data_IF_667161505011
#
_entry.id   IF_667161505011
#
_cell.length_a   1.000
_cell.length_b   1.000
_cell.length_c   1.000
_cell.angle_alpha   90.00
_cell.angle_beta   90.00
_cell.angle_gamma   90.00
#
_symmetry.space_group_name_H-M   'P 1'
#
loop_
_entity.id
_entity.type
_entity.pdbx_description
1 polymer ?
#
# COMPACT_ATOMS: atom_id res chain seq x y z
N UNK A 1 9.07 -25.00 15.61
CA UNK A 1 8.03 -24.01 15.54
C UNK A 1 9.10 -23.57 14.01
N UNK A 2 8.15 -23.55 12.82
CA UNK A 2 8.64 -23.49 11.59
C UNK A 2 8.21 -22.16 11.38
N UNK A 3 9.03 -21.13 11.21
CA UNK A 3 8.89 -19.57 10.52
C UNK A 3 8.30 -19.61 9.30
N UNK A 4 6.72 -20.23 9.58
CA UNK A 4 5.77 -20.28 8.08
C UNK A 4 5.23 -18.55 7.85
N UNK A 5 5.16 -18.10 8.50
CA UNK A 5 4.43 -16.55 8.50
C UNK A 5 5.21 -15.23 8.18
N UNK A 6 6.39 -15.61 7.93
CA UNK A 6 6.79 -14.26 6.88
C UNK A 6 7.20 -14.63 5.52
N UNK A 7 6.91 -16.25 4.80
CA UNK A 7 7.36 -16.70 3.73
C UNK A 7 7.51 -15.66 2.69
N UNK A 8 6.44 -14.58 2.21
CA UNK A 8 6.59 -14.01 1.35
C UNK A 8 5.98 -12.02 1.61
N UNK A 9 6.50 -11.76 2.74
CA UNK A 9 6.61 -10.21 3.15
C UNK A 9 7.78 -9.79 3.20
N UNK A 10 8.23 -8.47 2.76
CA UNK A 10 9.75 -7.60 3.01
C UNK A 10 9.58 -7.44 4.61
N UNK A 11 10.38 -7.76 5.12
CA UNK A 11 10.71 -7.36 6.75
C UNK A 11 10.72 -6.24 7.04
N UNK A 12 10.86 -4.88 6.06
CA UNK A 12 10.47 -3.51 6.25
C UNK A 12 9.07 -3.13 6.84
N UNK A 13 8.15 -4.29 6.29
CA UNK A 13 6.45 -4.06 6.58
C UNK A 13 6.43 -4.64 7.98
N UNK A 14 7.40 -4.96 9.05
CA UNK A 14 7.23 -5.38 10.26
C UNK A 14 7.14 -3.84 10.71
N UNK A 15 7.95 -3.05 10.43
CA UNK A 15 8.02 -1.90 10.98
C UNK A 15 6.80 -1.22 10.81
N UNK A 16 5.77 -0.98 10.17
CA UNK A 16 4.51 -0.43 9.83
C UNK A 16 3.41 -1.45 10.75
N UNK A 17 3.26 -2.78 10.77
CA UNK A 17 2.81 -3.02 11.94
C UNK A 17 2.93 -4.06 13.42
N UNK A 18 3.24 -3.30 14.36
CA UNK A 18 4.32 -3.16 15.06
C UNK A 18 3.36 -4.33 16.43
N UNK A 19 2.09 -4.03 16.10
CA UNK A 19 1.24 -4.73 16.75
C UNK A 19 0.04 -5.80 16.37
N UNK A 20 0.73 -5.91 14.86
CA UNK A 20 -0.11 -7.21 14.50
C UNK A 20 0.38 -9.13 15.35
N UNK A 21 -0.64 -9.68 15.14
CA UNK A 21 -0.03 -10.79 15.48
C UNK A 21 0.18 -11.42 14.69
N UNK A 22 1.55 -12.45 14.58
CA UNK A 22 1.87 -13.15 12.76
C UNK A 22 2.04 -14.43 13.64
N UNK A 23 1.21 -14.80 14.73
CA UNK A 23 1.01 -16.17 15.22
C UNK A 23 -0.32 -16.72 14.15
N UNK A 24 0.41 -18.27 13.74
CA UNK A 24 -0.79 -18.92 12.62
C UNK A 24 -1.42 -18.44 11.45
N UNK A 25 -1.27 -17.27 11.11
CA UNK A 25 -0.99 -16.54 9.62
C UNK A 25 -0.06 -16.47 8.79
N UNK A 26 -0.75 -16.71 7.25
CA UNK A 26 -0.04 -16.24 6.54
C UNK A 26 -0.03 -14.40 5.73
N UNK A 27 1.34 -14.16 5.41
CA UNK A 27 1.07 -12.77 5.29
C UNK A 27 1.45 -12.64 3.88
N UNK A 28 1.28 -12.24 2.85
CA UNK A 28 1.85 -11.54 1.36
C UNK A 28 1.86 -10.29 1.65
N UNK A 29 3.16 -10.16 0.72
CA UNK A 29 3.35 -8.77 0.33
C UNK A 29 2.21 -8.37 -1.11
N UNK A 30 1.66 -7.07 -0.79
CA UNK A 30 0.89 -6.91 -2.18
C UNK A 30 0.84 -4.88 -2.10
N UNK A 31 0.71 -4.51 -3.52
CA UNK A 31 0.76 -3.09 -3.63
C UNK A 31 -0.69 -2.23 -3.32
N UNK A 32 -0.37 -1.49 -2.45
CA UNK A 32 -1.67 -0.69 -2.56
C UNK A 32 -2.41 -0.11 -3.52
N UNK A 33 -2.03 0.47 -4.46
CA UNK A 33 -2.33 0.71 -5.99
C UNK A 33 -1.58 -0.66 -6.85
N UNK A 34 -2.45 -1.23 -7.18
CA UNK A 34 -1.98 -2.26 -8.76
C UNK A 34 -0.67 -2.09 -9.27
N UNK A 35 0.07 -2.95 -9.56
CA UNK A 35 1.62 -2.47 -10.80
C UNK A 35 0.78 -2.20 -12.20
N UNK A 36 -0.85 -2.61 -12.36
CA UNK A 36 -1.40 -2.53 -13.18
C UNK A 36 -1.14 -1.11 -13.81
N UNK A 37 -2.13 -0.14 -13.15
CA UNK A 37 -2.28 1.20 -12.95
C UNK A 37 -0.73 1.87 -13.42
N UNK A 38 0.22 1.48 -13.13
CA UNK A 38 1.43 2.53 -13.11
C UNK A 38 2.00 2.20 -14.63
N UNK A 39 1.22 0.82 -15.25
CA UNK A 39 2.06 0.80 -16.66
C UNK A 39 1.79 2.09 -17.52
N UNK A 40 2.57 2.20 -18.33
CA UNK A 40 2.99 3.54 -19.22
C UNK A 40 1.39 3.77 -20.02
N UNK A 41 0.84 2.41 -20.60
CA UNK A 41 -0.13 2.36 -21.28
C UNK A 41 -1.69 2.88 -20.16
N UNK A 42 -1.51 2.79 -19.24
CA UNK A 42 -2.76 2.98 -18.56
C UNK A 42 -2.49 4.44 -17.68
N UNK A 43 -1.28 4.80 -18.20
CA UNK A 43 -1.35 6.33 -17.58
C UNK A 43 -1.87 7.19 -18.82
N UNK A 44 -1.14 6.91 -20.02
CA UNK A 44 -1.36 7.92 -21.23
C UNK A 44 -3.06 7.28 -21.47
N UNK A 45 -3.68 6.48 -21.22
CA UNK A 45 -5.06 6.59 -21.26
C UNK A 45 -5.87 7.55 -20.24
N UNK A 46 -5.13 7.60 -18.79
CA UNK A 46 -5.38 8.54 -18.22
C UNK A 46 -5.39 10.13 -18.44
N UNK A 47 -4.26 10.56 -19.24
CA UNK A 47 -4.08 11.71 -19.93
C UNK A 47 -2.90 12.12 -19.19
N UNK A 48 -2.06 11.67 -18.25
CA UNK A 48 -0.84 12.03 -18.01
C UNK A 48 0.15 12.12 -18.81
N UNK A 49 1.15 13.37 -18.95
CA UNK A 49 1.81 14.02 -19.73
C UNK A 49 2.97 13.05 -20.16
N UNK A 50 4.06 13.30 -20.58
CA UNK A 50 4.85 12.14 -21.08
C UNK A 50 5.96 12.07 -19.76
N UNK A 51 6.16 13.39 -19.04
CA UNK A 51 7.35 13.38 -18.06
C UNK A 51 7.12 12.89 -17.21
N UNK A 52 5.51 12.45 -16.66
CA UNK A 52 5.08 11.97 -15.22
C UNK A 52 4.79 10.33 -15.95
N UNK A 53 4.52 10.39 -17.20
CA UNK A 53 4.06 8.85 -17.82
C UNK A 53 5.66 7.89 -17.91
N UNK A 54 6.43 8.41 -17.72
CA UNK A 54 7.93 7.87 -17.42
C UNK A 54 8.65 7.62 -16.15
N UNK A 55 8.28 8.78 -14.57
CA UNK A 55 8.51 8.79 -13.76
C UNK A 55 8.12 7.53 -12.77
N UNK A 56 5.91 7.90 -12.99
CA UNK A 56 5.57 6.97 -12.24
C UNK A 56 5.45 5.36 -12.43
N UNK A 57 6.11 4.79 -12.88
CA UNK A 57 6.33 3.19 -13.18
C UNK A 57 7.19 3.47 -12.51
N UNK A 58 8.42 3.98 -12.32
CA UNK A 58 9.16 3.74 -11.21
C UNK A 58 8.93 4.00 -9.96
N UNK A 59 8.18 4.69 -9.61
CA UNK A 59 7.46 4.91 -8.12
C UNK A 59 5.95 3.94 -7.67
N UNK A 60 6.67 2.57 -8.24
CA UNK A 60 5.56 1.51 -7.66
C UNK A 60 5.96 0.97 -6.71
N UNK A 61 7.60 0.99 -6.12
CA UNK A 61 7.95 -0.22 -4.64
C UNK A 61 8.08 1.01 -3.86
N UNK A 62 7.57 1.87 -3.60
CA UNK A 62 8.12 2.21 -2.28
C UNK A 62 7.31 1.87 -1.20
N UNK A 63 7.96 1.83 -0.18
CA UNK A 63 7.08 1.48 1.23
C UNK A 63 5.54 1.81 1.14
N UNK A 64 5.24 2.72 0.89
CA UNK A 64 4.50 3.77 1.17
C UNK A 64 3.17 3.08 0.04
N UNK A 65 3.38 2.69 -0.76
CA UNK A 65 2.58 1.60 -1.02
C UNK A 65 2.47 0.19 -1.15
N UNK A 66 3.56 0.00 -0.43
CA UNK A 66 3.50 -1.60 0.22
C UNK A 66 2.60 -1.54 1.29
N UNK A 67 2.19 -3.04 1.08
CA UNK A 67 1.07 -3.39 2.49
C UNK A 67 1.59 -5.31 2.81
N UNK A 68 1.11 -5.68 4.56
CA UNK A 68 0.99 -6.74 4.35
C UNK A 68 -0.54 -7.61 4.69
N UNK A 69 -0.85 -8.30 3.46
CA UNK A 69 -2.60 -8.74 3.83
C UNK A 69 -2.33 -10.55 4.19
N UNK A 70 -3.41 -10.89 5.06
CA UNK A 70 -3.49 -11.81 5.40
C UNK A 70 -4.68 -13.16 3.97
N UNK A 71 -4.05 -13.88 3.66
CA UNK A 71 -4.20 -14.91 2.51
C UNK A 71 -5.69 -14.35 1.40
N UNK A 72 -6.96 -13.96 2.57
CA UNK A 72 -8.31 -13.60 1.99
C UNK A 72 -8.13 -12.01 1.67
N UNK A 73 -7.45 -11.51 2.93
CA UNK A 73 -7.48 -10.14 2.04
C UNK A 73 -7.15 -9.55 0.93
N UNK A 74 -5.70 -10.53 0.43
CA UNK A 74 -4.88 -10.96 -0.54
C UNK A 74 -5.72 -11.30 -1.78
N UNK A 75 -6.84 -12.41 -1.51
CA UNK A 75 -7.24 -12.81 -2.82
C UNK A 75 -8.62 -11.98 -3.10
N UNK A 76 -9.15 -11.44 -2.12
CA UNK A 76 -10.50 -10.47 -2.32
C UNK A 76 -9.92 -9.91 -2.97
N UNK A 77 -8.46 -8.80 -2.41
CA UNK A 77 -8.13 -7.46 -3.51
C UNK A 77 -7.68 -7.97 -4.69
N UNK A 78 -7.57 -8.93 -5.21
CA UNK A 78 -6.98 -9.36 -6.89
C UNK A 78 -6.91 -8.60 -7.87
N UNK A 79 -5.82 -7.38 -7.44
CA UNK A 79 -5.24 -6.38 -8.52
C UNK A 79 -6.65 -5.30 -8.48
N UNK A 80 -7.92 -5.15 -7.69
CA UNK A 80 -8.58 -4.23 -8.05
C UNK A 80 -8.44 -2.89 -7.66
N UNK A 81 -8.27 -1.83 -8.05
CA UNK A 81 -7.72 -0.29 -7.90
C UNK A 81 -8.20 -0.13 -6.45
N UNK A 82 -7.42 0.87 -6.02
CA UNK A 82 -7.10 1.10 -4.16
C UNK A 82 -8.51 1.50 -3.74
N UNK A 83 -9.19 2.62 -4.72
CA UNK A 83 -10.75 3.36 -4.26
C UNK A 83 -11.75 1.93 -4.29
N UNK A 84 -11.64 1.10 -5.60
CA UNK A 84 -12.47 -0.10 -4.92
C UNK A 84 -12.47 -1.03 -3.61
N UNK A 85 -11.38 -1.24 -4.02
CA UNK A 85 -10.75 -2.16 -2.89
C UNK A 85 -11.40 -1.71 -1.26
N UNK A 86 -10.60 -0.02 -1.38
CA UNK A 86 -11.07 0.37 0.26
C UNK A 86 -12.34 1.07 0.81
N UNK A 87 -13.70 0.44 0.47
CA UNK A 87 -14.94 0.84 0.29
C UNK A 87 -15.12 -0.45 1.29
N UNK A 88 -15.27 -1.86 1.06
CA UNK A 88 -15.31 -2.53 1.64
C UNK A 88 -14.56 -2.95 2.86
N UNK A 89 -13.85 -2.26 3.71
CA UNK A 89 -12.59 -2.27 4.59
C UNK A 89 -13.05 -1.17 5.63
N UNK A 90 -13.29 -1.70 6.68
CA UNK A 90 -13.25 -1.18 8.03
C UNK A 90 -12.39 -0.19 8.53
N UNK A 91 -13.01 0.95 9.84
CA UNK A 91 -11.56 1.62 10.12
C UNK A 91 -10.93 1.24 10.55
N UNK A 92 -10.90 -0.16 11.27
CA UNK A 92 -9.36 -0.86 11.75
C UNK A 92 -8.53 -1.19 10.45
N UNK A 93 -9.05 -1.44 9.59
CA UNK A 93 -8.43 -1.72 8.67
C UNK A 93 -7.59 -0.55 8.28
N UNK A 94 -8.60 0.50 7.85
CA UNK A 94 -7.52 1.96 7.60
C UNK A 94 -6.71 2.50 8.45
N UNK A 95 -7.20 2.06 9.95
CA UNK A 95 -5.93 2.78 11.01
C UNK A 95 -4.57 1.69 10.80
N UNK A 96 -4.91 0.42 10.83
CA UNK A 96 -3.84 -0.79 10.62
C UNK A 96 -2.75 -0.15 9.80
N UNK A 97 -3.51 -0.39 8.46
CA UNK A 97 -2.99 -0.20 6.85
C UNK A 97 -2.16 1.73 6.97
N UNK A 98 -2.13 2.26 8.22
CA UNK A 98 -2.04 3.75 8.01
C UNK A 98 -2.35 4.73 6.56
N UNK A 99 -3.67 4.50 6.17
CA UNK A 99 -4.31 5.13 5.42
C UNK A 99 -4.40 6.27 5.40
N UNK A 100 -3.80 7.78 5.09
CA UNK A 100 -4.39 8.97 5.06
C UNK A 100 -5.92 9.19 4.81
N UNK A 101 -6.06 10.41 5.10
CA UNK A 101 -7.19 10.74 5.38
C UNK A 101 -7.22 11.90 4.15
N UNK A 102 -7.81 11.58 2.74
CA UNK A 102 -7.78 12.21 1.78
C UNK A 102 -9.34 12.47 1.20
N UNK A 103 -9.37 13.55 0.43
CA UNK A 103 -10.78 13.19 -0.58
C UNK A 103 -11.43 12.39 -1.10
N UNK A 104 -9.96 11.49 -1.89
CA UNK A 104 -9.74 10.76 -3.07
C UNK A 104 -9.17 9.98 -2.66
N UNK A 105 -9.28 8.47 -3.26
CA UNK A 105 -7.97 7.43 -2.84
C UNK A 105 -7.69 6.54 -4.10
N UNK A 106 -8.47 7.31 -5.16
CA UNK A 106 -8.17 6.95 -6.59
C UNK A 106 -6.72 7.11 -7.17
N UNK A 107 -6.14 6.15 -7.94
CA UNK A 107 -4.48 6.22 -8.57
C UNK A 107 -4.21 7.87 -8.57
N UNK A 108 -5.14 8.88 -9.07
CA UNK A 108 -4.69 10.29 -9.33
C UNK A 108 -4.45 11.22 -8.09
N UNK A 109 -4.41 10.46 -7.06
CA UNK A 109 -4.26 10.79 -5.75
C UNK A 109 -2.46 10.20 -4.98
N UNK A 110 -2.15 9.09 -6.11
CA UNK A 110 -1.13 8.67 -5.74
C UNK A 110 0.26 9.23 -5.22
N UNK A 111 0.44 10.31 -5.57
CA UNK A 111 1.28 10.81 -5.24
C UNK A 111 0.74 11.53 -3.40
N UNK A 112 -0.20 11.99 -3.54
CA UNK A 112 -1.04 12.84 -2.15
C UNK A 112 -0.65 11.43 -0.86
N UNK A 113 -1.06 10.41 -1.71
CA UNK A 113 -1.61 9.21 -0.65
C UNK A 113 -0.08 8.49 -0.28
N UNK A 114 0.83 8.42 -1.21
CA UNK A 114 2.51 8.00 -0.95
C UNK A 114 2.99 9.10 0.12
N UNK A 115 3.25 10.24 -0.03
CA UNK A 115 3.51 11.21 0.67
C UNK A 115 2.94 10.99 2.38
N UNK A 116 1.07 11.44 2.40
CA UNK A 116 1.02 11.17 3.63
C UNK A 116 1.13 9.91 4.39
N UNK A 117 0.69 8.69 3.71
CA UNK A 117 1.11 7.45 4.11
C UNK A 117 2.59 7.48 4.68
N UNK A 118 3.17 7.80 3.90
CA UNK A 118 4.91 8.26 4.59
C UNK A 118 5.29 8.76 5.74
N UNK A 119 4.23 9.93 6.12
CA UNK A 119 4.08 10.55 6.97
C UNK A 119 3.36 10.13 8.50
N UNK A 120 2.39 9.44 8.20
CA UNK A 120 1.77 8.35 9.12
C UNK A 120 2.68 7.13 9.69
N UNK A 121 3.50 6.44 8.69
CA UNK A 121 4.68 5.75 9.06
C UNK A 121 5.77 6.26 9.81
N UNK A 122 6.30 7.38 9.40
CA UNK A 122 7.23 7.83 10.32
C UNK A 122 6.84 8.08 11.76
N UNK A 123 5.51 8.98 11.70
CA UNK A 123 5.33 9.28 13.14
C UNK A 123 4.90 8.21 13.87
N UNK A 124 4.00 7.04 13.49
CA UNK A 124 4.30 5.47 14.16
C UNK A 124 5.53 5.11 14.98
N UNK A 125 6.50 5.49 14.12
CA UNK A 125 8.10 4.97 14.54
C UNK A 125 8.72 5.96 15.66
N UNK A 126 8.04 7.27 15.81
CA UNK A 126 8.62 8.02 16.41
C UNK A 126 9.44 9.13 15.95
N UNK A 127 9.54 9.22 15.03
CA UNK A 127 10.53 10.32 13.89
C UNK A 127 9.37 11.37 13.97
N UNK A 128 9.60 12.12 14.76
CA UNK A 128 8.79 13.45 14.44
C UNK A 128 9.83 14.22 13.69
N UNK A 129 9.29 14.59 12.58
CA UNK A 129 9.82 15.56 12.02
C UNK A 129 10.48 17.03 13.13
N UNK A 130 11.88 16.84 13.14
CA UNK A 130 12.80 17.98 13.50
C UNK A 130 12.86 19.32 12.78
#
# INVERSE_FOLDING_TARGET
>A
MELRALQYTNPVLLLVYPDRDWKDAVFHEGHIFPQSEFQVRALKKRGYDDAKGEYLPGAVQPLSNLQSLIDSENLSKNATPFDECIETRDATFRKRHQIPDLPTLGFDSFEDFSNGREALIKSALGESNA
#
